data_IF_382314337415
#
_entry.id   IF_382314337415
#
_cell.length_a   1.000
_cell.length_b   1.000
_cell.length_c   1.000
_cell.angle_alpha   90.00
_cell.angle_beta   90.00
_cell.angle_gamma   90.00
#
_symmetry.space_group_name_H-M   'P 1'
#
loop_
_entity.id
_entity.type
_entity.pdbx_description
1 polymer ?
#
# COMPACT_ATOMS: atom_id res chain seq x y z
N UNK A 1 -52.61 31.89 14.95
CA UNK A 1 -51.31 30.88 16.34
C UNK A 1 -52.16 29.96 16.09
N UNK A 2 -50.86 29.15 15.29
CA UNK A 2 -51.31 27.58 15.59
C UNK A 2 -50.11 27.07 16.40
N UNK A 3 -50.02 26.20 17.21
CA UNK A 3 -49.02 25.22 18.05
C UNK A 3 -48.24 24.64 16.89
N UNK A 4 -46.98 24.58 17.57
CA UNK A 4 -46.41 23.73 16.62
C UNK A 4 -46.20 22.48 17.65
N UNK A 5 -46.98 21.22 16.64
CA UNK A 5 -46.98 19.77 17.20
C UNK A 5 -45.29 19.51 17.02
N UNK A 6 -44.68 19.19 18.27
CA UNK A 6 -43.33 18.87 18.07
C UNK A 6 -43.80 17.29 17.86
N UNK A 7 -43.23 16.80 16.43
CA UNK A 7 -43.43 15.53 16.06
C UNK A 7 -42.36 14.62 17.12
N UNK A 8 -43.61 14.07 18.38
CA UNK A 8 -42.58 13.16 18.99
C UNK A 8 -42.50 11.71 17.44
N UNK A 9 -41.47 11.49 17.13
CA UNK A 9 -40.61 10.12 16.94
C UNK A 9 -40.22 9.75 17.76
N UNK A 10 -40.75 8.50 18.00
CA UNK A 10 -40.57 7.53 19.16
C UNK A 10 -39.34 6.39 18.73
N UNK A 11 -38.48 6.91 19.36
CA UNK A 11 -36.90 5.89 19.07
C UNK A 11 -37.36 4.85 19.76
N UNK A 12 -36.99 4.32 18.54
CA UNK A 12 -37.03 2.61 18.79
C UNK A 12 -35.52 2.24 19.56
N UNK A 13 -36.00 1.99 21.45
CA UNK A 13 -34.81 1.76 22.28
C UNK A 13 -34.04 0.18 22.06
N UNK A 14 -34.54 -0.90 21.00
CA UNK A 14 -34.43 -2.25 21.35
C UNK A 14 -32.89 -2.14 20.15
N UNK A 15 -32.06 -1.51 19.62
CA UNK A 15 -30.70 -1.17 19.05
C UNK A 15 -30.04 -0.85 20.09
N UNK A 16 -29.58 -0.05 20.81
CA UNK A 16 -28.93 0.43 21.95
C UNK A 16 -28.28 -0.27 22.98
N UNK A 17 -27.44 -1.00 22.44
CA UNK A 17 -26.69 -1.24 23.95
C UNK A 17 -24.87 -0.91 23.53
N UNK A 18 -24.55 -1.09 24.59
CA UNK A 18 -22.82 -1.27 24.88
C UNK A 18 -21.84 -1.49 23.64
N UNK A 19 -22.30 -2.58 22.93
CA UNK A 19 -21.76 -3.23 22.08
C UNK A 19 -21.59 -2.47 21.12
N UNK A 20 -23.18 -2.11 20.42
CA UNK A 20 -23.24 -1.80 19.40
C UNK A 20 -22.39 -0.20 19.10
N UNK A 21 -22.55 0.57 20.41
CA UNK A 21 -22.06 2.35 20.68
C UNK A 21 -20.39 1.59 20.48
N UNK A 22 -19.53 0.74 20.70
CA UNK A 22 -18.41 0.55 20.47
C UNK A 22 -17.68 0.60 19.16
N UNK A 23 -18.57 0.40 18.08
CA UNK A 23 -18.02 0.38 16.72
C UNK A 23 -18.19 1.73 15.62
N UNK A 24 -19.81 2.05 16.39
CA UNK A 24 -20.51 3.45 15.48
C UNK A 24 -19.89 4.71 16.03
N UNK A 25 -19.53 5.47 15.33
CA UNK A 25 -18.75 7.10 15.50
C UNK A 25 -19.76 8.04 15.51
N UNK A 26 -20.92 7.56 14.92
CA UNK A 26 -21.88 8.25 14.22
C UNK A 26 -23.24 8.73 15.47
N UNK A 27 -23.92 7.49 15.95
CA UNK A 27 -24.19 7.00 16.85
C UNK A 27 -23.74 8.03 18.30
N UNK A 28 -22.41 7.76 18.40
CA UNK A 28 -21.70 8.22 19.56
C UNK A 28 -21.87 9.57 20.00
N UNK A 29 -22.30 10.35 18.65
CA UNK A 29 -22.03 11.82 19.34
C UNK A 29 -23.10 13.42 19.40
N UNK A 30 -24.14 12.61 19.63
CA UNK A 30 -25.27 13.71 19.44
C UNK A 30 -27.08 12.94 20.14
N UNK A 31 -26.79 11.58 21.19
CA UNK A 31 -28.01 10.87 21.34
C UNK A 31 -28.68 11.27 22.82
N UNK A 32 -27.35 12.06 23.67
CA UNK A 32 -27.93 12.18 24.95
C UNK A 32 -29.21 12.83 25.44
N UNK A 33 -29.67 13.45 24.58
CA UNK A 33 -30.97 14.57 25.23
C UNK A 33 -32.40 13.91 24.35
N UNK A 34 -32.25 12.70 23.28
CA UNK A 34 -33.16 11.90 22.91
C UNK A 34 -33.41 10.61 24.19
N UNK A 35 -32.50 9.99 24.28
CA UNK A 35 -32.47 8.70 25.36
C UNK A 35 -32.28 8.85 26.54
N UNK A 36 -32.29 10.60 27.40
CA UNK A 36 -32.08 10.19 28.99
C UNK A 36 -33.26 10.01 29.36
N UNK A 37 -34.44 10.37 28.97
CA UNK A 37 -35.54 9.95 29.45
C UNK A 37 -36.34 8.62 29.43
N UNK A 38 -36.02 7.97 28.77
CA UNK A 38 -36.26 6.48 28.72
C UNK A 38 -34.87 5.74 29.47
N UNK A 39 -33.22 5.64 28.89
CA UNK A 39 -32.22 5.18 29.32
C UNK A 39 -31.73 5.94 30.87
N UNK A 40 -32.78 7.15 31.09
CA UNK A 40 -32.23 7.13 32.88
C UNK A 40 -33.29 6.69 33.78
N UNK A 41 -34.22 5.88 33.47
CA UNK A 41 -35.22 4.75 34.43
C UNK A 41 -34.74 3.38 34.37
N UNK A 42 -34.10 3.13 32.80
CA UNK A 42 -33.97 1.71 32.30
C UNK A 42 -32.38 1.16 32.10
N UNK A 43 -31.32 2.09 31.90
CA UNK A 43 -30.00 2.08 32.06
C UNK A 43 -29.07 2.71 32.35
N UNK A 44 -29.09 3.17 33.35
CA UNK A 44 -28.66 4.63 33.35
C UNK A 44 -26.71 4.39 33.52
N UNK A 45 -26.45 3.11 33.66
CA UNK A 45 -25.00 3.06 32.91
C UNK A 45 -24.91 3.21 31.35
N UNK A 46 -25.61 2.68 30.87
CA UNK A 46 -25.41 3.12 29.18
C UNK A 46 -26.33 4.80 28.92
N UNK A 47 -26.68 5.28 29.86
CA UNK A 47 -26.76 6.58 29.65
C UNK A 47 -25.84 7.72 29.62
N UNK A 48 -25.04 7.21 30.42
CA UNK A 48 -24.16 8.13 31.22
C UNK A 48 -22.45 7.29 30.82
N UNK A 49 -22.63 6.55 29.81
CA UNK A 49 -21.66 6.36 28.77
C UNK A 49 -21.86 7.11 27.74
N UNK A 50 -22.69 6.98 26.96
CA UNK A 50 -23.38 8.17 25.80
C UNK A 50 -23.19 9.49 26.51
N UNK A 51 -23.21 9.98 27.64
CA UNK A 51 -23.00 11.42 28.05
C UNK A 51 -22.05 11.50 28.09
N UNK A 52 -21.17 10.99 28.75
CA UNK A 52 -19.92 10.81 28.85
C UNK A 52 -19.15 11.56 27.77
N UNK A 53 -19.63 11.28 26.47
CA UNK A 53 -18.59 11.87 25.01
C UNK A 53 -19.44 12.56 24.39
N UNK A 54 -20.65 13.74 25.31
CA UNK A 54 -22.08 14.20 24.56
C UNK A 54 -20.99 15.72 23.96
N UNK A 55 -21.93 16.93 23.30
CA UNK A 55 -20.98 18.18 23.21
C UNK A 55 -20.87 18.83 23.99
N UNK A 56 -22.15 18.78 25.41
CA UNK A 56 -21.44 19.72 26.23
C UNK A 56 -20.57 19.28 27.27
N UNK A 57 -19.78 20.19 27.37
CA UNK A 57 -19.25 19.64 28.80
C UNK A 57 -19.39 19.65 29.98
N UNK A 58 -20.45 20.63 30.38
CA UNK A 58 -21.48 20.10 31.34
C UNK A 58 -21.82 18.47 31.85
N UNK A 59 -22.22 18.00 30.55
CA UNK A 59 -23.02 16.78 30.93
C UNK A 59 -22.03 15.94 30.90
N UNK A 60 -20.70 15.69 29.73
CA UNK A 60 -19.69 14.80 30.28
C UNK A 60 -19.14 14.71 31.69
N UNK A 61 -19.25 15.98 32.34
CA UNK A 61 -18.80 15.86 33.81
C UNK A 61 -19.70 15.49 34.29
N UNK A 62 -20.62 15.32 34.49
CA UNK A 62 -21.53 14.96 35.45
C UNK A 62 -21.79 13.31 35.09
N UNK A 63 -21.95 13.04 34.19
CA UNK A 63 -21.93 11.33 33.46
C UNK A 63 -20.40 10.79 34.00
N UNK A 64 -19.40 11.97 33.44
CA UNK A 64 -18.04 10.93 33.95
C UNK A 64 -17.95 10.61 35.48
N UNK A 65 -18.29 11.64 36.34
CA UNK A 65 -18.61 11.54 37.89
C UNK A 65 -19.43 10.66 38.18
N UNK A 66 -20.60 10.01 37.61
CA UNK A 66 -21.48 9.14 37.78
C UNK A 66 -21.07 7.39 37.57
N UNK A 67 -20.16 7.30 35.98
CA UNK A 67 -19.36 6.37 35.85
C UNK A 67 -18.12 5.87 36.45
N UNK A 68 -17.31 7.04 37.30
CA UNK A 68 -16.53 6.68 38.15
C UNK A 68 -16.68 6.13 40.21
N UNK A 69 -17.72 7.14 40.01
CA UNK A 69 -18.24 6.89 41.39
C UNK A 69 -19.16 4.87 41.30
N UNK A 70 -19.61 5.05 40.26
CA UNK A 70 -19.99 3.22 40.32
C UNK A 70 -19.38 2.64 38.90
N UNK A 71 -18.07 2.62 39.03
CA UNK A 71 -17.18 2.28 38.07
C UNK A 71 -17.42 0.65 38.13
N UNK A 72 -17.68 0.10 36.87
CA UNK A 72 -17.80 -1.03 36.47
C UNK A 72 -16.88 -0.93 35.34
N UNK A 73 -16.30 -2.53 35.51
CA UNK A 73 -15.23 -3.23 33.83
C UNK A 73 -15.78 -2.86 33.00
N UNK A 74 -15.28 -2.06 31.88
CA UNK A 74 -15.22 -1.58 30.57
C UNK A 74 -15.33 -0.17 30.45
N UNK A 75 -15.79 0.83 31.87
CA UNK A 75 -15.62 2.17 31.95
C UNK A 75 -14.79 2.77 31.79
N UNK A 76 -13.45 2.44 31.92
CA UNK A 76 -12.32 2.79 31.46
C UNK A 76 -11.48 3.44 30.11
N UNK A 77 -12.84 2.95 29.13
CA UNK A 77 -12.39 3.33 27.64
C UNK A 77 -12.74 4.70 27.81
N UNK A 78 -14.06 4.83 28.65
CA UNK A 78 -14.60 6.45 28.70
C UNK A 78 -14.21 7.15 29.17
N UNK A 79 -12.92 6.86 30.84
CA UNK A 79 -12.55 7.86 31.57
C UNK A 79 -11.39 8.14 30.99
N UNK A 80 -10.35 7.05 30.33
CA UNK A 80 -9.49 7.43 29.58
C UNK A 80 -9.36 8.31 28.04
N UNK A 81 -10.75 8.07 27.50
CA UNK A 81 -10.60 8.96 26.68
C UNK A 81 -10.50 10.80 26.76
N UNK A 82 -11.35 10.93 28.01
CA UNK A 82 -11.49 12.09 28.71
C UNK A 82 -9.94 12.78 29.04
N UNK A 83 -9.07 11.68 28.92
CA UNK A 83 -7.32 12.78 29.46
C UNK A 83 -7.37 13.76 28.21
N UNK A 84 -7.93 13.56 27.22
CA UNK A 84 -7.76 14.39 26.10
C UNK A 84 -9.12 15.31 25.83
N UNK A 85 -9.69 15.58 26.89
CA UNK A 85 -10.99 16.54 26.61
C UNK A 85 -10.48 18.34 26.43
N UNK A 86 -11.53 18.87 25.60
CA UNK A 86 -11.11 19.89 25.70
C UNK A 86 -11.01 20.74 26.95
N UNK A 87 -12.15 20.70 27.92
CA UNK A 87 -12.75 20.99 29.51
C UNK A 87 -11.94 20.41 29.95
N UNK A 88 -10.95 21.55 30.84
CA UNK A 88 -10.09 21.16 32.20
C UNK A 88 -10.66 20.30 33.12
N UNK A 89 -11.89 20.41 34.02
CA UNK A 89 -12.74 20.18 34.97
C UNK A 89 -13.04 18.21 34.62
N UNK A 90 -13.16 18.29 33.26
CA UNK A 90 -13.48 16.69 32.63
C UNK A 90 -11.83 16.00 32.43
N UNK A 91 -11.22 16.75 32.01
CA UNK A 91 -9.67 16.12 32.23
C UNK A 91 -9.22 16.19 33.53
N UNK A 92 -9.31 16.47 34.47
CA UNK A 92 -9.09 16.49 35.79
C UNK A 92 -9.41 15.57 36.33
N UNK A 93 -10.61 15.34 36.19
CA UNK A 93 -11.28 14.35 36.64
C UNK A 93 -10.85 13.07 36.34
N UNK A 94 -10.93 12.97 34.78
CA UNK A 94 -10.33 11.27 34.39
C UNK A 94 -8.97 11.45 34.59
N UNK A 95 -7.90 12.69 35.28
CA UNK A 95 -6.61 12.15 35.33
C UNK A 95 -6.41 11.44 36.48
N UNK A 96 -7.01 12.26 37.62
CA UNK A 96 -6.97 11.81 39.15
C UNK A 96 -7.32 9.83 39.43
N UNK A 97 -8.64 9.68 38.27
CA UNK A 97 -8.94 8.66 38.76
C UNK A 97 -7.30 7.20 37.72
N UNK A 98 -7.13 7.64 36.70
CA UNK A 98 -6.19 7.39 36.08
C UNK A 98 -5.10 7.33 36.62
N UNK A 99 -4.55 8.11 37.19
CA UNK A 99 -3.38 7.98 38.63
C UNK A 99 -3.84 7.27 39.66
N UNK A 100 -4.83 6.84 39.98
CA UNK A 100 -5.41 5.93 41.58
C UNK A 100 -5.81 4.83 40.91
N UNK A 101 -6.31 4.34 39.87
CA UNK A 101 -6.68 3.17 39.50
C UNK A 101 -5.74 2.43 38.12
N UNK A 102 -5.34 3.17 37.25
CA UNK A 102 -4.98 2.06 35.90
C UNK A 102 -4.30 1.20 36.06
N UNK A 103 -3.40 1.46 37.31
CA UNK A 103 -2.23 0.42 37.77
C UNK A 103 -3.07 -1.30 38.21
N UNK A 104 -4.28 -0.71 38.71
CA UNK A 104 -5.17 -2.33 39.08
C UNK A 104 -5.98 -2.63 38.10
N UNK A 105 -6.11 -2.11 36.96
CA UNK A 105 -6.46 -2.91 35.56
C UNK A 105 -6.51 -3.99 35.26
N UNK A 106 -7.03 -5.12 35.18
CA UNK A 106 -6.44 -6.08 34.63
C UNK A 106 -6.23 -6.33 32.95
N UNK A 107 -5.33 -7.22 32.81
CA UNK A 107 -4.66 -7.18 31.23
C UNK A 107 -5.52 -6.97 30.19
N UNK A 108 -6.85 -7.70 30.08
CA UNK A 108 -8.05 -7.75 29.28
C UNK A 108 -8.45 -6.43 28.98
N UNK A 109 -8.35 -5.32 30.35
CA UNK A 109 -9.09 -3.84 29.65
C UNK A 109 -8.12 -3.56 29.15
N UNK A 110 -6.34 -3.98 29.09
CA UNK A 110 -5.36 -3.68 28.64
C UNK A 110 -5.49 -3.32 26.58
N UNK A 111 -5.96 -4.69 26.64
CA UNK A 111 -6.01 -5.35 24.86
C UNK A 111 -7.30 -4.51 24.47
N UNK A 112 -8.03 -4.38 25.49
CA UNK A 112 -9.36 -3.58 24.60
C UNK A 112 -9.24 -2.25 24.49
N UNK A 113 -8.67 -1.50 25.31
CA UNK A 113 -7.85 0.00 24.99
C UNK A 113 -6.69 0.28 24.60
N UNK A 114 -5.82 -0.73 23.79
CA UNK A 114 -4.77 -0.47 23.22
C UNK A 114 -4.63 0.13 21.66
N UNK A 115 -5.85 0.67 21.29
CA UNK A 115 -6.19 1.80 20.40
C UNK A 115 -6.39 3.36 21.08
N UNK A 116 -6.97 3.15 21.68
CA UNK A 116 -7.23 4.59 22.62
C UNK A 116 -5.88 5.22 23.30
N UNK A 117 -5.24 4.08 23.86
CA UNK A 117 -3.73 4.12 24.88
C UNK A 117 -2.79 4.76 23.45
N UNK A 118 -2.40 3.97 22.19
CA UNK A 118 -1.87 4.93 21.42
C UNK A 118 -2.35 6.01 20.90
N UNK A 119 -3.32 6.29 21.10
CA UNK A 119 -4.43 7.33 20.52
C UNK A 119 -3.52 8.82 21.43
N UNK A 120 -4.07 8.45 22.86
CA UNK A 120 -3.18 9.31 23.83
C UNK A 120 -1.87 9.72 23.74
N UNK A 121 -1.09 8.70 23.51
CA UNK A 121 0.68 8.68 23.19
C UNK A 121 0.75 9.81 22.15
N UNK A 122 0.14 9.64 20.93
CA UNK A 122 0.39 10.58 20.03
C UNK A 122 -0.19 11.83 20.12
N UNK A 123 -0.97 12.35 21.46
CA UNK A 123 -1.46 13.59 21.33
C UNK A 123 -0.41 14.51 22.06
N UNK A 124 0.10 15.37 21.16
CA UNK A 124 1.68 16.06 21.28
C UNK A 124 1.16 17.38 22.75
N UNK A 125 -0.01 17.78 23.00
CA UNK A 125 -0.77 18.67 24.00
C UNK A 125 -0.47 17.56 25.50
N UNK A 126 -0.55 16.39 25.39
CA UNK A 126 -0.90 15.41 26.63
C UNK A 126 0.67 14.99 26.93
N UNK A 127 1.69 15.26 26.33
CA UNK A 127 3.07 14.50 26.73
C UNK A 127 3.52 15.10 28.03
N UNK A 128 2.78 15.71 28.71
CA UNK A 128 3.51 16.60 29.62
C UNK A 128 2.24 15.85 30.96
N UNK A 129 0.96 15.51 30.38
CA UNK A 129 0.03 15.12 31.38
C UNK A 129 0.06 14.06 32.35
N UNK A 130 0.00 14.25 33.45
CA UNK A 130 0.58 13.11 34.60
C UNK A 130 -0.75 12.17 34.68
N UNK A 131 -2.09 11.94 33.86
CA UNK A 131 -2.59 10.53 33.60
C UNK A 131 -1.99 9.45 32.40
N UNK A 132 -0.97 10.37 31.47
CA UNK A 132 -0.44 9.85 30.43
C UNK A 132 1.00 9.39 31.06
N UNK A 133 1.44 10.26 31.96
CA UNK A 133 2.30 9.85 32.58
C UNK A 133 2.30 8.05 33.77
N UNK A 134 1.31 8.28 34.45
CA UNK A 134 0.71 7.40 34.84
C UNK A 134 0.42 5.90 34.30
N UNK A 135 -0.04 5.87 33.11
CA UNK A 135 -0.52 4.90 32.16
C UNK A 135 1.26 4.37 31.62
N UNK A 136 1.84 5.10 31.05
CA UNK A 136 3.24 4.92 31.01
C UNK A 136 4.44 4.55 32.05
N UNK A 137 4.48 4.72 32.97
CA UNK A 137 4.69 3.93 34.11
C UNK A 137 4.50 2.45 34.79
N UNK A 138 3.08 2.43 34.61
CA UNK A 138 2.75 1.46 35.24
C UNK A 138 2.74 0.18 33.62
N UNK A 139 2.80 0.47 32.42
CA UNK A 139 3.39 -0.18 31.26
C UNK A 139 4.21 -0.56 31.26
N UNK A 140 5.36 0.18 31.60
CA UNK A 140 6.34 -0.02 32.10
C UNK A 140 6.31 -1.61 33.08
N UNK A 141 5.87 -1.27 34.09
CA UNK A 141 6.04 -2.16 35.21
C UNK A 141 5.73 -3.52 34.42
N UNK A 142 4.08 -3.64 33.95
CA UNK A 142 3.56 -4.16 33.58
C UNK A 142 4.09 -5.55 32.38
N UNK A 143 5.36 -4.86 31.35
CA UNK A 143 5.97 -5.27 30.81
C UNK A 143 6.89 -6.37 31.38
N UNK A 144 7.59 -5.79 32.57
CA UNK A 144 8.49 -6.99 33.07
C UNK A 144 7.98 -7.76 33.61
N UNK A 145 6.81 -7.97 33.51
CA UNK A 145 5.96 -9.47 34.33
C UNK A 145 5.65 -10.15 33.10
N UNK A 146 5.04 -9.31 31.91
CA UNK A 146 4.86 -9.41 31.12
C UNK A 146 5.19 -10.94 30.37
N UNK A 147 4.44 -12.26 30.16
CA UNK A 147 4.51 -13.49 29.90
C UNK A 147 4.65 -13.76 27.99
N UNK A 148 5.69 -14.67 27.44
CA UNK A 148 5.03 -14.57 26.17
C UNK A 148 4.23 -14.27 25.43
N UNK A 149 3.18 -15.46 25.37
CA UNK A 149 1.52 -15.55 25.01
C UNK A 149 0.81 -14.16 25.07
N UNK A 150 0.89 -13.64 26.22
CA UNK A 150 0.64 -12.75 26.57
C UNK A 150 0.88 -11.23 25.52
N UNK A 151 2.22 -11.30 25.13
CA UNK A 151 3.04 -10.15 24.26
C UNK A 151 1.89 -10.24 23.17
N UNK A 152 2.06 -11.32 22.56
CA UNK A 152 1.12 -11.83 21.08
C UNK A 152 -0.24 -11.58 20.74
N UNK A 153 -1.23 -11.52 22.21
CA UNK A 153 -2.01 -11.21 22.31
C UNK A 153 -2.59 -9.36 21.88
N UNK A 154 -1.15 -8.79 22.10
CA UNK A 154 -1.82 -7.55 21.82
C UNK A 154 -1.33 -6.98 20.44
N UNK A 155 -2.02 -6.43 19.37
CA UNK A 155 -2.02 -6.39 17.90
C UNK A 155 -0.39 -5.74 17.47
N UNK A 156 0.08 -5.64 16.91
CA UNK A 156 1.31 -5.43 16.07
C UNK A 156 1.70 -4.22 16.18
N UNK A 157 1.06 -3.27 16.34
CA UNK A 157 1.13 -1.88 16.59
C UNK A 157 1.47 -1.77 18.03
N UNK A 158 0.86 -2.17 18.98
CA UNK A 158 0.79 -1.92 20.38
C UNK A 158 2.02 -2.53 20.79
N UNK A 159 1.85 -3.80 20.64
CA UNK A 159 3.73 -4.51 20.69
C UNK A 159 4.42 -3.87 20.53
N UNK A 160 4.68 -3.06 19.27
CA UNK A 160 5.73 -2.00 19.13
C UNK A 160 6.19 -1.33 19.92
N UNK A 161 4.80 -0.23 20.38
CA UNK A 161 4.73 0.48 21.31
C UNK A 161 5.59 0.10 22.32
N UNK A 162 5.05 -0.97 23.01
CA UNK A 162 5.60 -1.81 24.06
C UNK A 162 7.45 -1.73 23.94
N UNK A 163 7.49 -2.06 22.98
CA UNK A 163 9.03 -2.43 23.17
C UNK A 163 9.76 -0.58 23.07
N UNK A 164 9.38 -0.24 22.40
CA UNK A 164 9.98 1.76 22.17
C UNK A 164 9.64 1.72 23.41
N UNK A 165 8.35 1.70 24.74
CA UNK A 165 8.27 2.20 25.60
C UNK A 165 9.16 1.16 26.60
N UNK A 166 9.56 0.30 26.69
CA UNK A 166 10.99 -0.22 27.35
C UNK A 166 12.06 0.46 27.32
N UNK A 167 12.41 1.08 26.56
CA UNK A 167 13.49 1.64 26.39
C UNK A 167 14.80 0.85 26.14
N UNK A 168 14.46 -0.36 25.21
CA UNK A 168 15.36 -1.67 24.38
C UNK A 168 16.42 -2.17 25.08
N UNK A 169 16.19 -1.99 26.86
CA UNK A 169 17.33 -2.52 27.77
C UNK A 169 16.24 -4.50 28.27
N UNK A 170 14.87 -4.47 27.52
CA UNK A 170 14.37 -5.90 28.16
C UNK A 170 15.14 -6.33 27.23
N UNK A 171 15.83 -7.55 27.42
CA UNK A 171 16.75 -8.60 26.94
C UNK A 171 15.44 -9.99 26.08
N UNK A 172 14.20 -9.86 27.12
CA UNK A 172 13.06 -11.38 26.96
C UNK A 172 12.18 -10.36 25.41
N UNK A 173 12.48 -8.85 25.89
CA UNK A 173 11.60 -8.07 24.83
C UNK A 173 12.23 -8.22 23.17
N UNK A 174 13.43 -7.98 23.28
CA UNK A 174 14.32 -8.02 22.02
C UNK A 174 14.03 -9.37 21.43
N UNK A 175 14.08 -10.67 22.18
CA UNK A 175 13.94 -12.44 21.72
C UNK A 175 12.49 -11.94 21.16
N UNK A 176 11.37 -11.49 21.82
CA UNK A 176 9.72 -11.68 21.49
C UNK A 176 9.44 -10.91 20.12
N UNK A 177 10.48 -9.66 19.92
CA UNK A 177 10.03 -8.44 18.77
C UNK A 177 10.67 -9.48 18.12
N UNK A 178 12.24 -10.13 17.98
CA UNK A 178 12.23 -11.16 16.85
C UNK A 178 11.68 -12.05 16.32
N UNK A 179 10.67 -13.08 17.02
CA UNK A 179 9.90 -13.97 16.85
C UNK A 179 8.41 -12.96 16.56
N UNK A 180 8.33 -11.73 16.50
CA UNK A 180 6.99 -10.70 15.99
C UNK A 180 6.98 -11.27 14.80
N UNK A 181 5.37 -11.91 13.71
CA UNK A 181 5.40 -12.18 12.53
C UNK A 181 5.25 -10.99 11.41
N UNK A 182 5.21 -9.72 12.00
CA UNK A 182 5.52 -8.74 10.98
C UNK A 182 6.66 -7.96 11.13
N UNK A 183 7.07 -8.05 9.96
CA UNK A 183 9.04 -7.59 9.33
C UNK A 183 8.84 -5.80 10.57
N UNK A 184 8.05 -5.06 9.94
CA UNK A 184 8.08 -3.64 10.87
C UNK A 184 7.94 -3.79 12.41
N UNK A 185 7.99 -4.72 13.28
CA UNK A 185 8.20 -4.81 14.73
C UNK A 185 9.50 -5.34 14.75
N UNK A 186 10.10 -6.48 13.74
CA UNK A 186 11.14 -6.57 14.11
C UNK A 186 12.61 -5.75 13.61
N UNK A 187 12.02 -4.99 12.83
CA UNK A 187 12.80 -3.39 12.60
C UNK A 187 12.48 -2.59 13.57
N UNK A 188 12.38 -2.77 14.68
CA UNK A 188 12.45 -1.56 15.73
C UNK A 188 13.71 -2.66 16.83
N UNK A 189 14.17 -3.62 16.17
CA UNK A 189 15.61 -3.62 17.14
C UNK A 189 16.66 -2.83 16.19
N UNK A 190 16.62 -2.95 15.11
CA UNK A 190 17.51 -1.86 13.83
C UNK A 190 17.66 -0.87 14.33
N UNK A 191 16.56 0.14 14.62
CA UNK A 191 16.21 1.45 15.22
C UNK A 191 16.22 1.88 16.20
N UNK A 192 16.33 0.77 17.05
CA UNK A 192 15.98 1.31 18.46
C UNK A 192 17.31 0.66 19.43
N UNK A 193 18.45 0.04 18.98
CA UNK A 193 19.23 -0.63 19.34
C UNK A 193 20.35 -0.61 18.75
N UNK A 194 21.54 -0.22 18.90
CA UNK A 194 22.79 -0.03 18.46
C UNK A 194 23.36 -1.58 17.91
N UNK A 195 23.87 -1.68 17.05
CA UNK A 195 24.35 -2.82 16.21
C UNK A 195 25.06 -3.32 17.35
N UNK A 196 26.39 -2.75 17.54
CA UNK A 196 27.51 -3.49 18.36
C UNK A 196 26.76 -4.03 20.06
N UNK A 197 25.67 -3.80 20.45
CA UNK A 197 24.86 -4.17 21.40
C UNK A 197 23.71 -5.07 20.90
N UNK A 198 23.62 -5.83 19.58
CA UNK A 198 22.82 -6.85 19.35
C UNK A 198 23.53 -8.12 19.54
N UNK A 199 23.50 -9.30 20.30
CA UNK A 199 23.37 -10.27 20.16
C UNK A 199 24.19 -11.09 19.13
N UNK A 200 24.79 -12.35 19.12
CA UNK A 200 25.35 -13.10 17.75
C UNK A 200 23.61 -13.80 17.21
N UNK A 201 23.11 -14.32 18.67
CA UNK A 201 21.63 -14.82 18.09
C UNK A 201 21.08 -13.94 17.48
N UNK A 202 20.37 -12.99 18.31
CA UNK A 202 19.96 -11.40 17.21
C UNK A 202 20.46 -10.99 16.20
N UNK A 203 21.67 -10.95 15.38
CA UNK A 203 22.19 -10.80 14.47
C UNK A 203 22.09 -11.88 13.53
N UNK A 204 22.25 -13.19 13.40
CA UNK A 204 22.02 -14.61 12.95
C UNK A 204 20.65 -14.60 12.59
N UNK A 205 19.69 -14.21 13.51
CA UNK A 205 18.19 -14.21 13.05
C UNK A 205 17.92 -12.90 12.15
N UNK A 206 18.50 -11.85 12.32
CA UNK A 206 17.52 -10.70 11.27
C UNK A 206 18.92 -10.72 10.19
N UNK A 207 20.13 -11.60 10.12
CA UNK A 207 21.06 -11.95 8.51
C UNK A 207 20.26 -12.76 8.16
N UNK A 208 19.40 -13.78 8.48
CA UNK A 208 18.72 -14.71 7.95
C UNK A 208 16.60 -14.94 8.18
N UNK A 209 16.64 -13.80 8.18
CA UNK A 209 15.56 -13.20 8.72
C UNK A 209 14.50 -13.61 7.39
N UNK A 210 13.19 -14.22 7.51
CA UNK A 210 12.37 -14.34 5.98
C UNK A 210 12.14 -13.44 5.03
N UNK A 211 11.83 -11.93 5.55
CA UNK A 211 11.69 -10.66 5.21
C UNK A 211 12.69 -10.17 4.93
N UNK A 212 12.79 -9.99 3.05
CA UNK A 212 14.14 -9.46 2.71
C UNK A 212 13.68 -7.94 3.16
N UNK A 213 13.22 -7.16 3.56
CA UNK A 213 13.13 -5.84 4.25
C UNK A 213 13.72 -6.00 5.36
N UNK A 214 13.66 -7.03 6.43
CA UNK A 214 14.53 -6.80 7.22
C UNK A 214 16.18 -7.29 7.24
N UNK A 215 16.46 -8.32 6.24
CA UNK A 215 17.37 -8.61 6.11
C UNK A 215 18.39 -7.73 5.30
N UNK A 216 18.01 -6.75 4.55
CA UNK A 216 18.25 -5.95 4.06
C UNK A 216 18.91 -4.50 4.53
N UNK A 217 17.94 -4.07 6.07
CA UNK A 217 17.95 -3.24 6.90
C UNK A 217 18.77 -3.78 7.39
N UNK A 218 19.40 -4.83 8.29
CA UNK A 218 20.23 -5.24 9.06
C UNK A 218 22.09 -5.31 8.30
N UNK A 219 21.89 -5.29 7.24
CA UNK A 219 23.08 -5.50 6.37
C UNK A 219 23.29 -3.75 6.45
N UNK A 220 22.53 -3.21 5.84
CA UNK A 220 22.41 -1.61 5.75
C UNK A 220 22.79 -1.40 7.00
N UNK A 221 22.28 -1.62 8.09
CA UNK A 221 22.79 -0.89 9.60
C UNK A 221 24.45 -1.06 9.99
N UNK A 222 24.56 -2.74 9.34
CA UNK A 222 26.10 -2.83 9.71
C UNK A 222 26.88 -2.12 9.16
N UNK A 223 26.90 -1.89 7.50
CA UNK A 223 27.53 -0.59 7.11
C UNK A 223 27.81 0.13 7.65
N UNK A 224 26.39 1.40 7.62
CA UNK A 224 26.57 2.31 8.41
C UNK A 224 26.88 2.80 9.86
N UNK A 225 27.13 1.60 10.45
CA UNK A 225 27.86 1.50 11.83
C UNK A 225 29.12 1.16 11.75
N UNK A 226 29.77 1.18 10.34
CA UNK A 226 31.05 1.14 9.89
C UNK A 226 31.72 -0.21 10.15
N UNK A 227 30.57 -1.30 10.39
CA UNK A 227 31.13 -3.22 10.71
C UNK A 227 30.80 -3.47 9.05
N UNK A 228 31.49 -4.11 8.59
CA UNK A 228 32.08 -4.57 7.27
C UNK A 228 31.71 -6.27 7.57
N UNK A 229 30.37 -6.28 7.04
CA UNK A 229 29.79 -7.56 7.04
C UNK A 229 31.50 -8.65 6.09
N UNK A 230 31.29 -10.06 6.36
CA UNK A 230 32.09 -11.24 5.97
C UNK A 230 31.92 -11.09 4.15
N UNK A 231 33.13 -11.69 3.86
CA UNK A 231 33.36 -12.13 2.55
C UNK A 231 31.92 -12.89 2.19
N UNK A 232 31.68 -13.94 2.91
CA UNK A 232 30.76 -14.92 2.72
C UNK A 232 29.32 -14.40 3.02
N UNK A 233 29.04 -13.78 3.93
CA UNK A 233 28.06 -12.99 4.60
C UNK A 233 27.36 -12.15 2.87
N UNK A 234 28.27 -11.15 2.43
CA UNK A 234 28.17 -10.64 1.24
C UNK A 234 27.91 -11.52 0.04
N UNK A 235 28.84 -12.36 -0.38
CA UNK A 235 28.93 -13.28 -1.16
C UNK A 235 27.35 -14.03 -1.34
N UNK A 236 26.41 -14.51 -0.01
CA UNK A 236 25.43 -15.18 -0.17
C UNK A 236 24.49 -13.98 -0.42
N UNK A 237 24.49 -12.77 -0.25
CA UNK A 237 23.55 -11.77 -0.74
C UNK A 237 23.65 -11.80 -2.03
N UNK A 238 24.88 -11.58 -2.09
CA UNK A 238 24.85 -11.35 -4.25
C UNK A 238 24.70 -12.49 -5.14
N UNK A 239 24.16 -13.66 -4.22
CA UNK A 239 23.75 -15.35 -4.88
C UNK A 239 22.13 -15.09 -4.59
N UNK A 240 21.69 -14.23 -3.70
CA UNK A 240 20.16 -14.18 -3.10
C UNK A 240 19.01 -14.21 -4.67
N UNK A 241 18.26 -14.72 -4.53
CA UNK A 241 17.10 -14.58 -5.52
C UNK A 241 16.50 -13.44 -5.49
N UNK A 242 16.27 -12.24 -4.67
CA UNK A 242 16.00 -10.81 -4.69
C UNK A 242 17.07 -9.95 -4.92
N UNK A 243 16.96 -9.24 -5.95
CA UNK A 243 17.26 -8.76 -6.61
C UNK A 243 17.93 -7.37 -5.88
N UNK A 244 16.96 -6.99 -4.46
CA UNK A 244 17.57 -5.88 -4.15
C UNK A 244 18.79 -6.46 -3.10
N UNK A 245 18.76 -8.04 -2.36
CA UNK A 245 19.54 -8.33 -1.74
C UNK A 245 20.74 -8.25 -2.49
N UNK A 246 20.70 -8.86 -3.81
CA UNK A 246 22.02 -8.80 -5.18
C UNK A 246 22.92 -7.85 -5.20
N UNK A 247 21.57 -6.91 -5.23
CA UNK A 247 22.55 -5.69 -5.98
C UNK A 247 22.90 -5.11 -4.48
N UNK A 248 22.46 -5.36 -3.73
CA UNK A 248 23.56 -4.53 -2.09
C UNK A 248 24.93 -5.74 -2.17
N UNK A 249 24.87 -7.15 -2.07
CA UNK A 249 25.66 -7.76 -1.67
C UNK A 249 27.17 -7.48 -2.79
N UNK A 250 26.81 -7.36 -3.95
CA UNK A 250 27.39 -7.10 -5.48
C UNK A 250 28.47 -5.62 -5.30
N UNK A 251 27.80 -4.42 -4.71
CA UNK A 251 28.22 -3.13 -4.63
C UNK A 251 29.34 -3.39 -3.31
N UNK A 252 28.64 -4.69 -1.96
CA UNK A 252 29.65 -4.08 -1.18
C UNK A 252 30.83 -5.18 -1.04
N UNK A 253 30.18 -6.65 -2.27
CA UNK A 253 31.58 -7.61 -1.82
C UNK A 253 32.45 -6.70 -2.78
N UNK A 254 32.44 -6.25 -3.86
CA UNK A 254 33.07 -4.83 -4.64
C UNK A 254 34.32 -3.81 -4.33
N UNK A 255 33.38 -3.26 -3.53
CA UNK A 255 33.69 -2.14 -2.39
C UNK A 255 35.04 -2.66 -1.22
N UNK A 256 34.52 -3.80 -0.45
CA UNK A 256 35.26 -4.01 0.57
C UNK A 256 36.35 -5.29 0.24
N UNK A 257 36.37 -6.29 -0.99
CA UNK A 257 36.44 -7.35 -1.21
C UNK A 257 37.38 -7.24 -2.76
N UNK A 258 37.02 -6.47 -3.24
CA UNK A 258 37.33 -6.39 -4.72
C UNK A 258 36.81 -7.72 -5.27
N UNK A 259 36.28 -8.29 -4.99
CA UNK A 259 35.94 -9.16 -5.77
C UNK A 259 34.36 -9.14 -6.42
N UNK A 260 34.43 -9.39 -7.89
CA UNK A 260 33.47 -8.99 -9.38
C UNK A 260 32.40 -10.46 -8.45
N UNK A 261 31.58 -9.98 -8.36
CA UNK A 261 29.67 -10.73 -8.38
C UNK A 261 29.96 -11.20 -9.76
N UNK A 262 30.31 -10.16 -11.23
CA UNK A 262 30.01 -10.91 -12.30
C UNK A 262 30.91 -12.37 -12.67
N UNK A 263 32.22 -11.42 -12.69
CA UNK A 263 32.90 -12.98 -12.68
C UNK A 263 32.32 -14.38 -11.92
N UNK A 264 32.04 -14.13 -10.49
CA UNK A 264 31.33 -15.10 -9.86
C UNK A 264 30.16 -15.82 -10.57
N UNK A 265 29.37 -14.85 -11.36
CA UNK A 265 27.89 -15.88 -12.19
C UNK A 265 28.38 -16.09 -13.15
N UNK A 266 29.23 -15.95 -13.70
CA UNK A 266 29.87 -16.53 -15.59
C UNK A 266 30.31 -17.93 -14.52
N UNK A 267 30.57 -18.56 -13.63
CA UNK A 267 31.23 -19.38 -13.48
C UNK A 267 29.96 -20.40 -12.64
N UNK A 268 28.82 -20.21 -12.50
CA UNK A 268 27.32 -20.90 -11.91
C UNK A 268 27.16 -21.50 -13.24
N UNK A 269 25.99 -22.49 -12.75
CA UNK A 269 25.31 -23.17 -13.60
C UNK A 269 23.50 -22.93 -12.90
N UNK A 270 22.90 -23.01 -14.07
CA UNK A 270 21.19 -22.54 -13.82
C UNK A 270 21.12 -21.58 -13.79
N UNK A 271 20.08 -20.76 -12.90
CA UNK A 271 19.44 -19.81 -12.62
C UNK A 271 20.28 -18.54 -12.35
N UNK A 272 21.50 -19.37 -11.48
CA UNK A 272 22.25 -18.28 -10.67
C UNK A 272 23.21 -17.12 -11.81
N UNK A 273 23.69 -18.32 -12.78
CA UNK A 273 24.27 -17.60 -14.09
C UNK A 273 23.92 -16.41 -14.62
N UNK A 274 22.63 -16.35 -14.88
CA UNK A 274 21.04 -15.67 -15.20
C UNK A 274 21.47 -14.19 -14.17
N UNK A 275 22.11 -14.17 -13.26
CA UNK A 275 22.88 -12.75 -12.24
C UNK A 275 22.98 -12.01 -12.68
N UNK A 276 23.90 -12.64 -14.34
CA UNK A 276 24.94 -11.30 -14.94
C UNK A 276 23.78 -10.18 -15.72
N UNK A 277 22.37 -10.68 -15.68
CA UNK A 277 21.14 -9.81 -16.04
C UNK A 277 21.22 -8.15 -15.45
N UNK A 278 21.86 -8.67 -13.92
CA UNK A 278 22.00 -7.24 -12.80
C UNK A 278 22.80 -5.95 -14.06
N UNK A 279 23.55 -6.76 -14.55
CA UNK A 279 24.86 -6.02 -15.01
C UNK A 279 24.34 -5.24 -16.63
N UNK A 280 23.27 -5.80 -17.24
CA UNK A 280 23.00 -5.23 -18.19
C UNK A 280 23.64 -5.29 -19.47
N UNK A 281 24.90 -6.14 -19.72
CA UNK A 281 26.05 -5.87 -20.83
C UNK A 281 25.64 -6.25 -22.06
N UNK A 282 25.92 -5.21 -22.78
CA UNK A 282 25.42 -5.80 -24.42
C UNK A 282 26.37 -6.75 -25.13
N UNK A 283 27.46 -7.28 -24.60
CA UNK A 283 28.12 -8.51 -24.94
C UNK A 283 27.51 -9.91 -24.25
N UNK A 284 26.75 -9.92 -23.54
CA UNK A 284 26.09 -11.28 -22.74
C UNK A 284 24.65 -11.04 -23.57
N UNK A 285 24.48 -9.99 -24.44
CA UNK A 285 23.06 -9.88 -25.16
C UNK A 285 22.49 -12.12 -25.60
N UNK A 286 23.29 -12.45 -26.11
CA UNK A 286 22.87 -13.60 -26.56
C UNK A 286 22.13 -14.83 -25.61
N UNK A 287 22.92 -14.64 -23.86
CA UNK A 287 22.79 -15.45 -22.66
C UNK A 287 21.02 -14.75 -22.53
N UNK A 288 21.03 -13.45 -22.57
CA UNK A 288 19.64 -12.59 -22.28
C UNK A 288 18.78 -13.38 -23.20
N UNK A 289 18.82 -13.36 -24.58
CA UNK A 289 17.61 -13.70 -25.33
C UNK A 289 17.39 -15.45 -24.84
N UNK A 290 18.82 -16.03 -24.72
CA UNK A 290 18.57 -17.74 -23.88
C UNK A 290 17.49 -17.74 -22.96
N UNK A 291 18.12 -17.39 -22.40
CA UNK A 291 17.87 -16.68 -20.26
C UNK A 291 15.63 -16.58 -20.93
N UNK A 292 15.70 -15.82 -21.67
CA UNK A 292 14.22 -15.22 -22.26
C UNK A 292 12.94 -16.49 -22.60
N UNK A 293 14.20 -17.39 -23.41
CA UNK A 293 13.35 -18.62 -24.10
C UNK A 293 12.98 -19.20 -23.06
N UNK A 294 14.06 -19.96 -22.45
CA UNK A 294 13.97 -21.33 -21.56
C UNK A 294 14.16 -21.34 -20.21
N UNK A 295 14.37 -19.88 -19.78
CA UNK A 295 14.74 -19.47 -17.80
C UNK A 295 13.32 -19.92 -17.03
N UNK A 296 13.80 -19.76 -16.15
CA UNK A 296 12.64 -19.49 -14.95
C UNK A 296 11.36 -18.18 -14.88
N UNK A 297 10.47 -17.88 -14.35
CA UNK A 297 9.67 -16.85 -14.57
C UNK A 297 10.36 -15.98 -14.13
N UNK A 298 11.66 -16.16 -13.31
CA UNK A 298 12.17 -15.29 -12.72
C UNK A 298 13.49 -14.71 -13.78
N UNK A 299 13.88 -15.59 -14.48
CA UNK A 299 15.28 -15.43 -15.13
C UNK A 299 14.69 -14.56 -16.30
N UNK A 300 13.16 -15.61 -17.13
CA UNK A 300 12.97 -14.54 -18.17
C UNK A 300 12.97 -13.04 -18.05
N UNK A 301 11.84 -12.83 -16.68
CA UNK A 301 12.27 -11.15 -16.76
C UNK A 301 13.23 -10.36 -16.64
N UNK A 302 14.37 -10.95 -15.83
CA UNK A 302 15.61 -9.98 -15.22
C UNK A 302 16.02 -9.96 -16.97
N UNK A 303 16.39 -11.06 -17.27
CA UNK A 303 16.97 -11.42 -18.70
C UNK A 303 16.42 -10.26 -19.79
N UNK A 304 14.70 -10.16 -19.77
CA UNK A 304 14.29 -9.22 -20.83
C UNK A 304 14.40 -7.87 -20.33
N UNK A 305 14.53 -7.58 -19.28
CA UNK A 305 14.93 -6.05 -18.38
C UNK A 305 16.33 -5.81 -19.01
N UNK A 306 17.36 -6.82 -18.70
CA UNK A 306 18.86 -6.16 -19.30
C UNK A 306 18.73 -6.46 -20.99
N UNK A 307 17.79 -7.04 -21.13
CA UNK A 307 18.33 -7.27 -23.16
C UNK A 307 17.24 -5.82 -23.76
N UNK A 308 16.07 -5.41 -22.74
CA UNK A 308 15.74 -4.45 -23.85
C UNK A 308 16.63 -2.92 -22.72
N UNK A 309 17.41 -3.14 -21.97
CA UNK A 309 18.36 -1.70 -21.51
C UNK A 309 19.49 -1.40 -22.12
N UNK A 310 20.12 -2.82 -22.60
CA UNK A 310 21.31 -3.09 -22.88
C UNK A 310 21.41 -3.02 -24.89
N UNK A 311 20.32 -3.95 -25.59
CA UNK A 311 20.15 -4.03 -26.79
C UNK A 311 18.89 -4.37 -27.37
N UNK A 312 18.32 -3.22 -27.59
CA UNK A 312 16.71 -2.80 -27.37
C UNK A 312 16.52 -3.76 -28.67
N UNK A 313 17.09 -3.55 -30.15
CA UNK A 313 16.48 -3.52 -31.20
C UNK A 313 16.75 -4.96 -31.17
N UNK A 314 17.53 -5.68 -30.24
CA UNK A 314 17.65 -7.69 -30.51
C UNK A 314 16.14 -7.90 -29.65
N UNK A 315 15.34 -7.35 -28.91
CA UNK A 315 14.03 -7.62 -28.33
C UNK A 315 13.62 -8.68 -29.28
N UNK A 316 13.53 -7.53 -30.82
CA UNK A 316 12.18 -7.98 -31.88
C UNK A 316 12.92 -9.39 -32.23
N UNK A 317 13.85 -10.44 -31.31
CA UNK A 317 14.32 -11.53 -31.75
C UNK A 317 13.25 -12.51 -31.40
N UNK A 318 12.67 -12.12 -30.18
CA UNK A 318 11.90 -12.87 -29.05
C UNK A 318 10.36 -13.21 -29.97
N UNK A 319 9.72 -14.20 -29.36
CA UNK A 319 8.62 -14.09 -29.57
C UNK A 319 7.72 -13.34 -28.57
N UNK A 320 7.39 -12.08 -29.32
CA UNK A 320 6.69 -11.10 -28.85
C UNK A 320 5.21 -11.38 -28.27
N UNK A 321 4.56 -12.23 -29.34
CA UNK A 321 3.56 -12.98 -28.93
C UNK A 321 3.10 -13.63 -27.33
N UNK A 322 4.31 -14.78 -27.20
CA UNK A 322 3.92 -15.93 -26.36
C UNK A 322 4.45 -14.25 -24.94
N UNK A 323 5.56 -13.41 -25.50
CA UNK A 323 5.45 -12.41 -24.02
C UNK A 323 4.55 -11.71 -23.57
N UNK A 324 3.77 -11.25 -24.31
CA UNK A 324 2.68 -9.98 -24.28
C UNK A 324 1.45 -11.54 -23.73
N UNK A 325 1.30 -12.21 -23.56
CA UNK A 325 0.29 -13.72 -22.87
C UNK A 325 0.98 -13.91 -21.93
N UNK A 326 1.89 -14.16 -21.85
CA UNK A 326 2.56 -15.15 -20.33
C UNK A 326 2.16 -14.50 -18.91
N UNK A 327 3.11 -13.03 -19.29
CA UNK A 327 3.04 -12.93 -17.35
C UNK A 327 2.51 -11.28 -17.70
N UNK A 328 1.73 -10.32 -17.01
CA UNK A 328 1.54 -8.79 -16.85
C UNK A 328 3.52 -8.09 -16.71
N UNK A 329 4.18 -8.82 -15.97
CA UNK A 329 5.46 -7.94 -15.88
C UNK A 329 6.56 -7.98 -16.39
N UNK A 330 5.92 -9.45 -18.00
CA UNK A 330 6.81 -9.03 -19.16
C UNK A 330 6.41 -7.84 -19.74
N UNK A 331 5.08 -8.63 -20.10
CA UNK A 331 4.19 -7.12 -20.85
C UNK A 331 4.39 -5.81 -20.48
N UNK A 332 4.87 -5.60 -19.24
CA UNK A 332 4.96 -3.87 -18.93
C UNK A 332 6.37 -3.36 -19.27
N UNK A 333 7.11 -4.66 -19.53
CA UNK A 333 9.19 -4.38 -20.20
C UNK A 333 8.21 -4.07 -21.53
N UNK A 334 7.65 -5.45 -22.08
CA UNK A 334 7.96 -5.00 -23.70
C UNK A 334 6.75 -4.14 -24.41
N UNK A 335 5.73 -3.55 -23.78
CA UNK A 335 4.75 -2.51 -24.56
C UNK A 335 5.31 -1.47 -24.80
N UNK A 336 6.01 -0.82 -23.65
CA UNK A 336 6.82 0.74 -24.30
C UNK A 336 8.00 0.53 -24.98
N UNK A 337 8.41 -0.37 -25.85
CA UNK A 337 8.94 -0.64 -27.02
C UNK A 337 8.65 -0.59 -27.86
N UNK A 338 7.49 -1.52 -27.92
CA UNK A 338 6.75 -1.95 -29.46
C UNK A 338 6.34 -0.70 -30.16
N UNK A 339 5.65 0.12 -29.87
CA UNK A 339 6.13 1.39 -31.41
C UNK A 339 7.53 1.80 -32.12
N UNK A 340 8.52 1.38 -31.64
CA UNK A 340 9.68 1.52 -31.72
C UNK A 340 10.56 0.22 -32.27
N UNK A 341 9.76 -0.79 -32.61
CA UNK A 341 10.40 -2.20 -33.04
C UNK A 341 9.98 -2.63 -33.73
N UNK A 342 8.92 -2.06 -34.00
CA UNK A 342 7.63 -2.68 -35.44
C UNK A 342 7.40 -2.06 -36.01
N UNK A 343 6.91 -2.20 -37.58
CA UNK A 343 5.98 -1.42 -37.99
C UNK A 343 4.09 -1.24 -37.53
N UNK A 344 3.69 -0.55 -38.40
CA UNK A 344 1.96 -0.25 -37.85
C UNK A 344 1.40 -1.62 -38.38
N UNK A 345 1.90 -2.29 -39.01
CA UNK A 345 1.07 -3.26 -39.85
C UNK A 345 1.42 -4.33 -38.99
N UNK A 346 2.67 -4.59 -38.53
CA UNK A 346 2.92 -5.65 -37.45
C UNK A 346 2.72 -4.85 -35.96
N UNK A 347 2.28 -4.62 -35.95
CA UNK A 347 1.31 -3.68 -34.72
C UNK A 347 -0.08 -4.38 -35.07
N UNK A 348 -0.79 -4.17 -35.37
CA UNK A 348 -1.91 -4.05 -36.07
C UNK A 348 -2.18 -5.67 -35.84
N UNK A 349 -1.19 -6.47 -36.00
CA UNK A 349 -1.78 -8.21 -36.15
C UNK A 349 -1.17 -8.52 -34.69
N UNK A 350 -1.39 -7.84 -33.59
CA UNK A 350 -1.06 -7.89 -32.40
C UNK A 350 -2.48 -7.91 -31.57
N UNK A 351 -3.40 -7.23 -32.33
CA UNK A 351 -4.67 -6.53 -31.65
C UNK A 351 -5.37 -8.07 -30.48
N UNK A 352 -5.71 -8.79 -31.44
CA UNK A 352 -5.95 -9.98 -30.80
C UNK A 352 -5.63 -10.43 -29.12
N UNK A 353 -4.02 -10.36 -29.18
CA UNK A 353 -3.32 -10.84 -28.11
C UNK A 353 -3.47 -9.94 -27.14
N UNK A 354 -3.53 -8.66 -27.51
CA UNK A 354 -3.79 -7.25 -26.73
C UNK A 354 -5.03 -7.97 -25.95
N UNK A 355 -6.14 -7.78 -26.64
CA UNK A 355 -7.52 -7.64 -26.00
C UNK A 355 -8.01 -9.16 -25.23
N UNK A 356 -6.97 -10.20 -25.54
CA UNK A 356 -7.69 -11.11 -24.73
C UNK A 356 -6.35 -11.35 -23.41
N UNK A 357 -5.35 -10.19 -23.49
CA UNK A 357 -4.46 -10.47 -22.56
C UNK A 357 -4.96 -9.97 -20.86
N UNK A 358 -6.27 -8.91 -21.40
CA UNK A 358 -6.19 -8.06 -20.12
C UNK A 358 -7.95 -7.48 -20.23
N UNK A 359 -8.52 -7.27 -19.28
CA UNK A 359 -10.25 -6.64 -19.47
C UNK A 359 -9.72 -5.29 -20.03
N UNK A 360 -8.84 -4.49 -19.78
CA UNK A 360 -8.57 -3.25 -20.58
C UNK A 360 -7.78 -3.40 -22.04
N UNK A 361 -7.63 -5.13 -22.73
CA UNK A 361 -6.41 -5.08 -23.49
C UNK A 361 -6.45 -4.01 -25.15
N UNK A 362 -7.70 -3.83 -25.15
CA UNK A 362 -8.36 -3.09 -26.30
C UNK A 362 -7.78 -2.21 -26.50
N UNK A 363 -7.67 -1.00 -25.03
CA UNK A 363 -7.83 0.37 -24.90
C UNK A 363 -6.22 0.14 -24.68
N UNK A 364 -5.42 -0.55 -24.15
CA UNK A 364 -4.07 -0.18 -24.11
C UNK A 364 -3.51 -0.37 -25.50
N UNK A 365 -4.08 -1.28 -26.59
CA UNK A 365 -3.62 -1.40 -27.52
C UNK A 365 -3.59 -0.13 -28.63
N UNK A 366 -5.23 0.58 -28.25
CA UNK A 366 -5.01 1.80 -29.18
C UNK A 366 -4.44 2.87 -28.62
N UNK A 367 -4.21 2.79 -27.12
CA UNK A 367 -3.18 3.75 -27.03
C UNK A 367 -1.98 3.39 -27.35
N UNK A 368 -1.25 2.32 -27.96
CA UNK A 368 0.19 2.16 -28.22
C UNK A 368 -0.24 3.03 -29.61
N UNK A 369 -1.10 2.17 -30.50
CA UNK A 369 -1.31 2.34 -31.62
C UNK A 369 -1.36 3.97 -32.07
N UNK A 370 -1.63 4.77 -30.87
CA UNK A 370 -2.05 6.42 -31.40
C UNK A 370 -0.72 6.73 -31.23
N UNK A 371 -0.12 6.59 -30.06
CA UNK A 371 1.67 6.95 -30.22
C UNK A 371 2.18 6.20 -31.54
N UNK A 372 2.13 5.20 -32.13
CA UNK A 372 2.72 4.76 -33.29
C UNK A 372 2.70 5.60 -34.60
N UNK A 373 1.03 5.41 -34.85
CA UNK A 373 0.45 6.39 -36.28
C UNK A 373 -1.05 6.89 -35.64
N UNK A 374 -0.71 8.35 -35.89
CA UNK A 374 -2.36 8.95 -35.52
C UNK A 374 -3.37 8.31 -36.47
N UNK A 375 -2.57 8.23 -37.74
CA UNK A 375 -3.93 7.75 -38.48
C UNK A 375 -4.42 6.68 -38.52
N UNK A 376 -3.12 6.12 -38.29
CA UNK A 376 -4.06 4.22 -38.16
C UNK A 376 -4.58 4.62 -36.91
N UNK A 377 -4.27 4.65 -35.44
CA UNK A 377 -5.55 4.71 -34.53
C UNK A 377 -6.76 5.74 -35.15
N UNK A 378 -6.87 6.31 -35.60
CA UNK A 378 -8.30 6.93 -36.21
C UNK A 378 -9.17 5.85 -37.32
N UNK A 379 -7.93 5.05 -37.89
CA UNK A 379 -8.93 4.11 -39.08
C UNK A 379 -8.86 2.81 -38.12
N UNK A 380 -8.24 2.77 -37.44
CA UNK A 380 -8.68 1.46 -36.58
C UNK A 380 -9.78 1.64 -35.62
N UNK A 381 -9.92 2.83 -35.12
CA UNK A 381 -10.96 3.66 -33.85
C UNK A 381 -12.01 3.70 -34.08
N UNK A 382 -12.21 4.07 -35.94
CA UNK A 382 -13.31 4.05 -36.46
C UNK A 382 -13.80 2.65 -36.61
N UNK A 383 -13.24 1.94 -36.61
CA UNK A 383 -13.82 0.42 -36.88
C UNK A 383 -14.67 -0.24 -35.38
N UNK A 384 -14.08 0.67 -33.99
CA UNK A 384 -14.26 -0.35 -32.94
C UNK A 384 -15.27 1.05 -32.59
N UNK A 385 -15.77 2.18 -33.27
CA UNK A 385 -17.12 3.34 -33.04
C UNK A 385 -18.24 1.90 -33.76
N UNK A 386 -17.99 1.36 -34.92
CA UNK A 386 -19.07 0.58 -35.72
C UNK A 386 -19.20 -0.55 -34.37
N UNK A 387 -18.45 -1.25 -34.18
CA UNK A 387 -18.37 -2.71 -34.11
C UNK A 387 -18.31 -2.96 -31.89
N UNK A 388 -18.45 -1.99 -31.80
CA UNK A 388 -18.14 -1.63 -29.89
C UNK A 388 -19.05 -0.84 -29.54
N UNK A 389 -20.19 -0.63 -28.38
CA UNK A 389 -20.68 0.16 -27.92
C UNK A 389 -20.47 0.57 -26.69
N UNK A 390 -19.39 0.01 -26.15
CA UNK A 390 -18.82 0.66 -25.21
C UNK A 390 -18.31 1.82 -25.12
N UNK A 391 -18.91 2.71 -23.87
CA UNK A 391 -18.70 3.97 -23.93
C UNK A 391 -17.54 4.25 -23.31
N UNK A 392 -16.72 3.55 -22.59
CA UNK A 392 -15.38 3.65 -22.37
C UNK A 392 -14.42 3.59 -23.54
N UNK A 393 -14.37 2.84 -24.72
CA UNK A 393 -13.84 2.94 -25.60
C UNK A 393 -14.21 3.90 -26.29
N UNK A 394 -15.18 3.82 -26.78
CA UNK A 394 -15.63 5.64 -27.53
C UNK A 394 -15.12 6.61 -26.85
N UNK A 395 -15.26 6.43 -25.49
CA UNK A 395 -15.00 8.14 -24.83
C UNK A 395 -13.50 8.17 -25.14
N UNK A 396 -12.66 7.11 -24.84
CA UNK A 396 -11.34 7.09 -25.60
C UNK A 396 -10.82 7.64 -26.46
N UNK A 397 -11.57 7.12 -27.39
CA UNK A 397 -11.12 7.34 -29.13
C UNK A 397 -11.36 8.72 -29.32
N UNK A 398 -12.74 9.32 -28.87
CA UNK A 398 -12.86 10.99 -28.89
C UNK A 398 -12.24 11.69 -28.22
N UNK A 399 -11.99 11.60 -27.19
CA UNK A 399 -10.87 12.47 -26.32
C UNK A 399 -9.61 12.15 -27.14
N UNK A 400 -8.47 11.29 -27.30
CA UNK A 400 -8.00 11.18 -28.31
C UNK A 400 -7.89 11.85 -29.01
N UNK A 401 -8.34 12.03 -30.12
CA UNK A 401 -8.62 12.33 -31.34
C UNK A 401 -9.00 13.96 -31.19
N UNK A 402 -10.03 14.35 -30.63
CA UNK A 402 -10.47 15.86 -30.14
C UNK A 402 -8.92 16.66 -29.43
N UNK A 403 -8.52 15.56 -28.42
CA UNK A 403 -7.35 16.54 -27.90
C UNK A 403 -6.08 16.59 -28.90
N UNK A 404 -5.44 16.25 -30.10
CA UNK A 404 -4.74 16.34 -30.87
C UNK A 404 -4.55 17.70 -31.09
N UNK A 405 -3.94 19.13 -31.35
CA UNK A 405 -3.72 20.07 -31.66
C UNK A 405 -2.77 19.94 -33.06
N UNK A 406 -1.73 18.92 -33.35
CA UNK A 406 -1.19 19.11 -34.33
C UNK A 406 -1.09 18.14 -34.93
N UNK A 407 -1.22 17.54 -36.51
CA UNK A 407 -0.60 15.72 -36.59
C UNK A 407 0.41 16.27 -37.70
N UNK A 408 1.67 15.59 -37.47
CA UNK A 408 2.80 15.86 -38.76
C UNK A 408 2.67 14.48 -39.37
N UNK A 409 2.02 13.63 -39.67
CA UNK A 409 2.22 12.24 -39.90
C UNK A 409 1.90 12.37 -41.55
N UNK A 410 1.93 12.22 -42.43
CA UNK A 410 1.04 11.73 -43.55
C UNK A 410 0.18 11.00 -43.75
N UNK A 411 -0.70 11.60 -44.48
CA UNK A 411 -2.02 10.41 -44.56
C UNK A 411 -1.98 9.38 -46.05
N UNK A 412 -1.76 8.66 -46.15
CA UNK A 412 -1.97 7.79 -47.25
C UNK A 412 -3.13 7.69 -47.95
N UNK A 413 -2.98 7.39 -49.44
CA UNK A 413 -4.41 7.67 -50.33
C UNK A 413 -5.31 6.54 -49.99
N UNK A 414 -4.87 5.60 -49.75
CA UNK A 414 -5.53 3.90 -49.00
C UNK A 414 -6.26 4.29 -48.04
N UNK A 415 -5.49 4.52 -46.69
CA UNK A 415 -5.92 4.79 -45.40
C UNK A 415 -6.97 6.08 -45.70
N UNK A 416 -6.76 6.96 -46.11
CA UNK A 416 -7.76 8.44 -46.61
C UNK A 416 -9.36 7.64 -47.04
N UNK A 417 -9.00 6.92 -48.21
CA UNK A 417 -10.20 6.16 -48.58
C UNK A 417 -11.15 5.13 -47.64
N UNK A 418 -10.16 4.53 -46.70
CA UNK A 418 -10.79 3.60 -45.61
C UNK A 418 -11.25 4.90 -44.71
N UNK A 419 -10.55 5.64 -44.04
CA UNK A 419 -11.32 6.64 -42.71
C UNK A 419 -12.52 7.23 -43.59
N UNK A 420 -12.31 7.83 -45.07
CA UNK A 420 -13.94 8.05 -45.37
C UNK A 420 -14.82 7.62 -45.32
N UNK A 421 -15.03 5.92 -45.84
CA UNK A 421 -15.68 4.97 -45.56
C UNK A 421 -16.36 4.54 -44.91
N UNK A 422 -14.95 4.69 -43.44
CA UNK A 422 -15.75 4.57 -42.17
C UNK A 422 -16.69 5.76 -41.69
N UNK A 423 -16.19 7.01 -41.78
CA UNK A 423 -16.97 7.99 -41.44
C UNK A 423 -18.45 8.10 -42.20
N UNK A 424 -18.92 8.18 -43.62
CA UNK A 424 -20.06 7.81 -43.81
C UNK A 424 -20.90 6.25 -43.33
N UNK A 425 -20.18 5.59 -42.96
CA UNK A 425 -21.11 4.23 -42.14
C UNK A 425 -21.38 4.70 -40.83
N UNK A 426 -20.34 5.37 -40.13
CA UNK A 426 -21.10 5.92 -38.76
C UNK A 426 -21.95 6.72 -38.85
N UNK A 427 -21.68 7.98 -39.97
CA UNK A 427 -22.97 9.07 -39.94
C UNK A 427 -24.59 8.48 -40.48
N UNK A 428 -24.74 7.13 -41.07
CA UNK A 428 -25.77 6.44 -41.38
C UNK A 428 -26.06 5.60 -39.87
N UNK A 429 -25.40 4.87 -39.29
CA UNK A 429 -25.40 4.45 -38.16
C UNK A 429 -26.11 5.25 -36.59
N UNK A 430 -25.12 6.27 -36.43
CA UNK A 430 -25.11 6.93 -35.14
C UNK A 430 -24.75 8.43 -35.00
N UNK A 431 -25.85 9.15 -35.94
CA UNK A 431 -25.77 10.45 -36.50
C UNK A 431 -25.66 11.58 -35.61
N UNK A 432 -26.00 11.82 -34.40
CA UNK A 432 -25.73 12.68 -33.11
C UNK A 432 -24.49 12.58 -32.51
N UNK A 433 -23.85 11.59 -32.26
CA UNK A 433 -22.92 10.94 -31.21
C UNK A 433 -22.19 11.08 -31.22
N UNK A 434 -21.17 11.48 -32.82
CA UNK A 434 -19.91 11.40 -33.11
C UNK A 434 -19.74 12.23 -34.21
N UNK A 435 -20.49 13.22 -34.43
CA UNK A 435 -20.82 13.97 -35.54
C UNK A 435 -19.36 15.23 -35.35
N UNK A 436 -18.89 15.69 -34.09
CA UNK A 436 -18.23 16.63 -34.11
C UNK A 436 -16.35 15.65 -34.12
N UNK A 437 -16.64 14.66 -33.98
CA UNK A 437 -15.32 13.91 -34.13
C UNK A 437 -14.98 13.77 -35.43
N UNK A 438 -16.27 13.57 -36.35
CA UNK A 438 -16.15 13.25 -37.61
C UNK A 438 -15.76 14.48 -38.55
N UNK A 439 -16.41 15.42 -38.06
CA UNK A 439 -15.96 16.74 -38.69
C UNK A 439 -14.49 17.36 -38.59
N UNK A 440 -14.09 16.80 -37.90
CA UNK A 440 -13.00 17.32 -36.99
C UNK A 440 -11.91 16.17 -37.81
N UNK A 441 -11.94 14.84 -38.15
CA UNK A 441 -11.16 13.93 -38.74
C UNK A 441 -11.35 14.63 -40.45
N UNK A 442 -12.24 14.72 -40.85
CA UNK A 442 -12.38 15.23 -42.37
C UNK A 442 -11.63 16.81 -42.38
N UNK A 443 -11.65 17.35 -41.23
CA UNK A 443 -11.18 18.77 -41.65
C UNK A 443 -9.55 18.44 -41.38
N UNK A 444 -9.25 17.79 -40.52
CA UNK A 444 -7.48 17.63 -40.45
C UNK A 444 -7.11 16.62 -41.66
N UNK A 445 -7.71 15.76 -42.46
CA UNK A 445 -7.75 15.22 -43.65
C UNK A 445 -7.07 15.98 -45.04
N UNK A 446 -8.32 17.53 -44.65
CA UNK A 446 -8.00 18.31 -45.79
C UNK A 446 -6.60 19.51 -46.05
N UNK A 447 -6.37 19.24 -44.29
CA UNK A 447 -5.15 20.48 -44.23
C UNK A 447 -3.67 19.65 -44.34
N UNK A 448 -3.80 18.19 -44.94
CA UNK A 448 -2.42 17.76 -45.46
C UNK A 448 -2.56 17.30 -46.99
#
# INVERSE_FOLDING_TARGET
>A
MPTEDACQCSVDTEGFTIDLMWDDFELRTWQYDQVKDTLGKTDKRLLNWIGSIDQSGYTREKCLYELITAYEQGDENRILLRLSDWVSQVRDIARDWVIENFHQLPLESIYSNQRLILYLFRKERLQSDQGVAAIRRDLKKRIRLLKHSQYFEFSPMFRRFLFSLSGNTGGKLRRWVLDDPEPFNRLQLLNNVEIPCLTDDEQGRLASDQSIFVRRRYFYSLVSAGIRPTQGQLGSLAMDRNQSLRLFGQYYLNKFYQADAYSIYKTQDGEVFYFIADYARSEDADHFIEGVRTGSKLTKLNCLRALASCAEERVGELDIRSLLTENRRLRAVIVPLLPRMMSVDQFVELREVFESSSPYGKISFLRILEKQSFWAFVDVGLTELLNDKSEVVRNFIVQSVLGKSAIYESLSASRRQSIQQKIQALRHEDSNNNTRLMDLIEFSMEGE
#
